data_IF_762024757885
#
_entry.id   IF_762024757885
#
_cell.length_a   1.000
_cell.length_b   1.000
_cell.length_c   1.000
_cell.angle_alpha   90.00
_cell.angle_beta   90.00
_cell.angle_gamma   90.00
#
_symmetry.space_group_name_H-M   'P 1'
#
loop_
_entity.id
_entity.type
_entity.pdbx_description
1 polymer ?
#
# COMPACT_ATOMS: atom_id res chain seq x y z
N UNK A 1 -19.94 -15.46 1.35
CA UNK A 1 -19.43 -14.09 1.92
C UNK A 1 -18.96 -14.57 3.41
N UNK A 2 -17.63 -14.16 3.05
CA UNK A 2 -16.23 -14.63 4.14
C UNK A 2 -16.70 -13.42 5.44
N UNK A 3 -17.79 -13.36 6.14
CA UNK A 3 -18.28 -12.95 7.06
C UNK A 3 -17.15 -12.43 8.15
N UNK A 4 -15.81 -12.20 7.70
CA UNK A 4 -14.82 -11.98 8.84
C UNK A 4 -13.76 -12.07 7.79
N UNK A 5 -13.07 -11.17 6.50
CA UNK A 5 -12.62 -10.72 5.88
C UNK A 5 -12.47 -8.98 6.09
N UNK A 6 -11.59 -8.44 6.11
CA UNK A 6 -11.52 -6.65 6.25
C UNK A 6 -10.28 -6.76 4.89
N UNK A 7 -10.59 -5.55 4.11
CA UNK A 7 -9.50 -5.49 3.19
C UNK A 7 -9.14 -3.87 3.89
N UNK A 8 -8.01 -4.11 3.86
CA UNK A 8 -6.71 -2.59 4.07
C UNK A 8 -6.09 -1.97 2.64
N UNK A 9 -6.73 -1.16 2.43
CA UNK A 9 -5.96 -0.54 1.39
C UNK A 9 -4.68 0.53 2.20
N UNK A 10 -3.43 0.04 1.68
CA UNK A 10 -2.69 0.89 2.18
C UNK A 10 -2.35 2.31 0.76
N UNK A 11 -3.14 3.36 0.90
CA UNK A 11 -3.27 4.56 -0.40
C UNK A 11 -1.83 5.57 -0.16
N UNK A 12 -0.61 5.21 0.90
CA UNK A 12 0.69 5.81 -0.08
C UNK A 12 1.06 6.19 -1.34
N UNK A 13 1.12 7.47 -1.89
CA UNK A 13 1.59 7.50 -3.04
C UNK A 13 2.95 6.81 -3.70
N UNK A 14 2.34 7.03 -5.01
CA UNK A 14 3.86 5.89 -5.56
C UNK A 14 4.91 6.95 -5.07
N UNK A 15 5.21 8.05 -5.61
CA UNK A 15 6.12 8.76 -5.53
C UNK A 15 7.09 8.86 -3.91
N UNK A 16 6.45 8.76 -3.04
CA UNK A 16 6.57 8.03 -1.64
C UNK A 16 7.21 6.69 -2.13
N UNK A 17 6.21 6.25 -2.36
CA UNK A 17 7.19 4.46 -2.26
C UNK A 17 8.42 4.40 -3.13
N UNK A 18 8.20 5.45 -4.31
CA UNK A 18 9.83 5.16 -5.16
C UNK A 18 11.14 5.88 -4.35
N UNK A 19 10.91 6.88 -3.53
CA UNK A 19 11.87 7.17 -2.59
C UNK A 19 12.28 6.71 -1.75
N UNK A 20 11.28 5.59 -0.76
CA UNK A 20 11.61 5.20 0.14
C UNK A 20 12.23 3.57 -0.37
N UNK A 21 12.16 3.32 -1.41
CA UNK A 21 12.87 1.84 -2.36
C UNK A 21 14.12 0.72 -1.61
N UNK A 22 13.42 0.62 -0.10
CA UNK A 22 14.44 -0.31 0.36
C UNK A 22 15.27 -0.97 0.18
N UNK A 23 14.84 -1.75 -1.03
CA UNK A 23 15.00 -2.94 -1.72
C UNK A 23 15.82 -2.49 -2.82
N UNK A 24 16.08 -1.10 -3.59
CA UNK A 24 16.44 -0.84 -4.39
C UNK A 24 15.52 -1.88 -6.01
N UNK A 25 13.94 -2.09 -6.11
CA UNK A 25 13.18 -2.83 -6.53
C UNK A 25 12.79 -1.50 -7.40
N UNK A 26 11.91 -0.42 -7.52
CA UNK A 26 11.97 0.99 -8.00
C UNK A 26 12.78 0.95 -9.11
N UNK A 27 13.69 1.10 -8.57
CA UNK A 27 15.29 1.50 -9.15
C UNK A 27 15.29 0.73 -10.92
N UNK A 28 15.27 -0.83 -10.02
CA UNK A 28 15.20 -1.94 -11.36
C UNK A 28 14.74 -2.03 -12.18
N UNK A 29 13.50 -2.22 -12.01
CA UNK A 29 12.11 -1.61 -12.64
C UNK A 29 12.21 -0.17 -13.63
N UNK A 30 12.28 1.13 -13.25
CA UNK A 30 12.71 1.96 -14.38
C UNK A 30 13.94 1.53 -15.12
N UNK A 31 14.89 1.06 -14.43
CA UNK A 31 16.22 0.10 -15.35
C UNK A 31 15.82 -0.40 -16.40
N UNK A 32 14.37 -1.21 -16.08
CA UNK A 32 14.13 -2.11 -17.18
C UNK A 32 14.60 -3.63 -16.64
N UNK A 33 15.46 -3.95 -15.85
CA UNK A 33 15.48 -5.21 -15.11
C UNK A 33 14.23 -5.69 -14.80
N UNK A 34 13.43 -5.15 -14.18
CA UNK A 34 12.19 -6.32 -14.09
C UNK A 34 11.21 -5.58 -14.75
N UNK A 35 10.31 -6.78 -15.18
CA UNK A 35 9.56 -6.88 -16.14
C UNK A 35 7.89 -6.62 -15.26
N UNK A 36 7.06 -5.95 -15.92
CA UNK A 36 5.49 -6.02 -15.18
C UNK A 36 5.00 -5.40 -14.07
N UNK A 37 6.24 -4.82 -13.09
CA UNK A 37 6.74 -3.86 -11.88
C UNK A 37 4.87 -2.90 -11.72
N UNK A 38 4.51 -3.36 -10.87
CA UNK A 38 2.94 -2.71 -10.24
C UNK A 38 3.33 -1.42 -10.20
N UNK A 39 2.86 -0.36 -11.00
CA UNK A 39 3.00 1.17 -10.61
C UNK A 39 4.12 1.94 -11.46
N UNK A 40 4.63 1.10 -12.01
CA UNK A 40 5.89 1.40 -12.80
C UNK A 40 5.73 0.87 -14.58
N UNK A 41 5.74 -0.42 -15.06
CA UNK A 41 5.43 -0.84 -16.46
C UNK A 41 3.87 -1.45 -15.88
N UNK A 42 3.35 -1.68 -15.08
CA UNK A 42 2.04 -2.55 -14.74
C UNK A 42 1.28 -1.57 -13.96
N UNK A 43 -0.26 -1.57 -14.37
CA UNK A 43 -1.01 -0.62 -13.08
C UNK A 43 -1.84 -1.33 -11.55
N UNK A 44 -1.30 -0.57 -10.94
CA UNK A 44 -1.93 -0.53 -9.36
C UNK A 44 -3.70 -0.31 -9.87
N UNK A 45 -4.73 -1.52 -9.23
CA UNK A 45 -6.38 -1.10 -9.02
C UNK A 45 -5.77 -1.35 -7.86
N UNK A 46 -6.42 0.35 -7.29
CA UNK A 46 -7.13 0.37 -5.78
C UNK A 46 -8.49 -0.55 -6.09
N UNK A 47 -8.75 -0.64 -4.74
CA UNK A 47 -9.71 -1.44 -3.80
C UNK A 47 -10.78 0.11 -4.14
N UNK A 48 -12.08 -0.91 -4.56
CA UNK A 48 -13.06 -0.05 -4.81
C UNK A 48 -14.02 0.78 -3.18
N UNK A 49 -14.22 -0.39 -2.72
CA UNK A 49 -14.67 -0.10 -1.12
C UNK A 49 -13.76 -0.50 0.01
N UNK A 50 -12.56 -0.55 0.06
CA UNK A 50 -12.06 -0.57 1.22
C UNK A 50 -12.79 -0.46 2.34
N UNK A 51 -12.65 -1.24 3.79
CA UNK A 51 -13.04 -1.38 5.19
C UNK A 51 -11.88 -0.22 5.94
N UNK A 52 -10.98 -0.36 5.53
CA UNK A 52 -9.55 0.76 5.96
C UNK A 52 -8.72 1.34 5.01
N UNK A 53 -8.69 2.36 4.67
CA UNK A 53 -7.96 3.24 4.23
C UNK A 53 -6.44 4.15 5.15
N UNK A 54 -5.52 3.58 4.58
CA UNK A 54 -4.14 3.88 5.89
C UNK A 54 -3.20 4.59 4.49
N UNK A 55 -2.57 5.80 5.09
CA UNK A 55 -1.56 6.67 3.88
C UNK A 55 -0.31 6.17 5.02
N UNK A 56 0.31 5.88 4.80
CA UNK A 56 1.58 5.96 5.41
C UNK A 56 2.65 7.03 4.94
N UNK A 57 2.34 7.92 4.42
CA UNK A 57 3.35 8.94 4.29
C UNK A 57 2.53 10.14 5.08
N UNK A 58 1.78 10.33 5.94
CA UNK A 58 0.92 10.33 6.88
C UNK A 58 1.17 10.01 8.23
N UNK A 59 0.97 8.96 8.45
CA UNK A 59 0.54 8.12 9.62
C UNK A 59 1.76 7.62 9.87
N UNK A 60 2.65 7.38 11.11
CA UNK A 60 3.81 6.00 11.50
C UNK A 60 2.83 4.95 11.81
N UNK A 61 3.72 3.89 11.76
CA UNK A 61 3.45 2.41 11.94
C UNK A 61 2.50 2.17 13.38
N UNK A 62 2.67 2.78 14.33
CA UNK A 62 2.04 2.76 15.91
C UNK A 62 0.12 3.51 15.35
N UNK A 63 0.84 4.46 14.60
CA UNK A 63 -0.54 5.22 14.31
C UNK A 63 -1.65 4.36 13.29
N UNK A 64 -1.10 3.82 12.24
CA UNK A 64 -1.62 2.99 11.50
C UNK A 64 -2.13 1.29 12.40
N UNK A 65 -1.20 1.18 12.77
CA UNK A 65 -1.26 0.07 13.71
C UNK A 65 -3.12 -0.19 14.51
N UNK A 66 -2.71 1.24 15.29
CA UNK A 66 -4.08 1.58 16.10
C UNK A 66 -5.68 1.56 15.42
N UNK A 67 -5.26 2.49 13.85
CA UNK A 67 -6.64 2.87 12.73
C UNK A 67 -7.00 1.50 12.82
N UNK A 68 -6.11 0.22 12.66
CA UNK A 68 -6.85 -1.20 12.27
C UNK A 68 -7.19 -2.09 14.01
N UNK A 69 -6.56 -1.84 15.02
CA UNK A 69 -7.41 -2.41 15.70
C UNK A 69 -8.30 -1.72 16.52
N UNK A 70 -8.81 0.10 15.95
CA UNK A 70 -10.08 0.56 16.75
C UNK A 70 -11.08 0.03 15.51
N UNK A 71 -10.69 -0.31 14.49
CA UNK A 71 -11.60 -1.09 13.57
C UNK A 71 -12.15 -2.37 14.16
N UNK A 72 -11.11 -3.17 14.58
CA UNK A 72 -11.63 -4.46 14.83
C UNK A 72 -12.45 -4.53 16.46
N UNK A 73 -11.76 -3.60 16.96
CA UNK A 73 -12.99 -3.55 18.57
C UNK A 73 -14.38 -2.81 18.48
N UNK A 74 -14.76 -2.21 17.15
CA UNK A 74 -16.14 -2.16 16.90
C UNK A 74 -17.14 -3.57 17.42
#
# INVERSE_FOLDING_TARGET
MCNNFIEVFISTDLQTCIVRDPKGLYKKAIEGEIKDFTGISAPYYPPLNPEIVIDTSKLSVNESSTVILKYLKK
#
